data_IF_397184232254
#
_entry.id   IF_397184232254
#
_cell.length_a   1.000
_cell.length_b   1.000
_cell.length_c   1.000
_cell.angle_alpha   90.00
_cell.angle_beta   90.00
_cell.angle_gamma   90.00
#
_symmetry.space_group_name_H-M   'P 1'
#
loop_
_entity.id
_entity.type
_entity.pdbx_description
1 polymer ?
#
# COMPACT_ATOMS: atom_id res chain seq x y z
N UNK A 1 15.24 19.76 20.05
CA UNK A 1 14.21 19.09 18.95
C UNK A 1 13.37 19.40 18.39
N UNK A 2 13.18 19.91 16.64
CA UNK A 2 11.84 20.66 16.81
C UNK A 2 10.69 19.50 16.47
N UNK A 3 9.54 19.78 17.01
CA UNK A 3 8.48 19.10 17.11
C UNK A 3 7.44 20.04 16.18
N UNK A 4 6.93 19.36 14.94
CA UNK A 4 5.93 19.57 14.21
C UNK A 4 4.57 19.40 14.33
N UNK A 5 3.17 20.06 14.57
CA UNK A 5 2.40 19.10 14.87
C UNK A 5 1.57 19.08 14.09
N UNK A 6 0.78 17.73 13.82
CA UNK A 6 0.10 16.75 13.00
C UNK A 6 -1.22 18.02 12.63
N UNK A 7 -1.46 17.88 11.43
CA UNK A 7 -2.36 18.75 11.07
C UNK A 7 -3.50 18.05 11.67
N UNK A 8 -4.58 19.02 11.94
CA UNK A 8 -5.72 17.96 12.68
C UNK A 8 -6.85 18.09 11.64
N UNK A 9 -7.51 16.63 11.47
CA UNK A 9 -8.47 17.05 9.85
C UNK A 9 -9.56 16.40 11.24
N UNK A 10 -10.93 16.51 10.48
CA UNK A 10 -12.10 16.63 11.11
C UNK A 10 -12.42 15.54 10.54
N UNK A 11 -12.11 15.01 9.86
CA UNK A 11 -12.53 13.68 8.55
C UNK A 11 -12.25 12.59 9.31
N UNK A 12 -13.59 11.77 9.03
CA UNK A 12 -13.13 10.41 9.60
C UNK A 12 -11.68 9.63 8.68
N UNK A 13 -10.88 9.18 9.12
CA UNK A 13 -9.40 8.24 8.27
C UNK A 13 -10.70 6.85 7.68
N UNK A 14 -10.08 6.76 6.06
CA UNK A 14 -10.38 5.52 5.75
C UNK A 14 -9.59 4.29 6.11
N UNK A 15 -8.47 4.36 6.76
CA UNK A 15 -7.78 3.92 7.39
C UNK A 15 -6.85 3.88 8.87
N UNK A 16 -7.60 3.61 9.60
CA UNK A 16 -7.31 3.79 10.80
C UNK A 16 -5.82 3.16 10.82
N UNK A 17 -5.23 3.50 12.33
CA UNK A 17 -3.61 3.00 12.75
C UNK A 17 -3.07 1.92 12.22
N UNK A 18 -4.15 0.82 13.37
CA UNK A 18 -3.68 -0.49 13.33
C UNK A 18 -3.92 -1.50 11.84
N UNK A 19 -4.84 -0.93 10.94
CA UNK A 19 -4.90 -1.48 9.44
C UNK A 19 -3.90 -0.50 8.70
N UNK A 20 -3.64 0.39 9.11
CA UNK A 20 -2.37 0.58 8.06
C UNK A 20 -1.34 0.27 8.71
N UNK A 21 -0.99 -0.22 10.00
CA UNK A 21 0.34 -0.81 10.16
C UNK A 21 0.74 -1.83 9.90
N UNK A 22 -0.73 -2.67 9.75
CA UNK A 22 -0.82 -3.87 9.20
C UNK A 22 -0.51 -4.38 7.66
N UNK A 23 -1.62 -2.76 6.71
CA UNK A 23 -1.20 -3.32 5.54
C UNK A 23 0.07 -2.64 5.18
N UNK A 24 0.50 -1.80 5.57
CA UNK A 24 1.91 -1.78 5.77
C UNK A 24 3.20 -2.72 5.71
N UNK A 25 3.44 -3.23 6.63
CA UNK A 25 4.20 -4.19 6.78
C UNK A 25 3.66 -5.63 5.95
N UNK A 26 2.79 -5.64 5.31
CA UNK A 26 2.28 -6.96 4.16
C UNK A 26 2.91 -6.23 3.34
N UNK A 27 2.64 -4.75 2.64
CA UNK A 27 2.89 -4.22 2.25
C UNK A 27 4.93 -4.17 1.64
N UNK A 28 5.51 -4.06 2.45
CA UNK A 28 6.65 -4.39 2.61
C UNK A 28 7.65 -6.34 2.73
N UNK A 29 7.01 -6.81 3.13
CA UNK A 29 7.75 -8.65 3.51
C UNK A 29 7.25 -9.28 2.73
N UNK A 30 5.47 -8.94 1.72
CA UNK A 30 4.84 -9.46 0.84
C UNK A 30 4.22 -9.02 -0.26
N UNK A 31 5.48 -8.29 -1.22
CA UNK A 31 4.74 -6.94 -1.88
C UNK A 31 3.75 -7.77 -2.46
N UNK A 32 4.23 -8.01 -3.36
CA UNK A 32 3.28 -9.27 -4.49
C UNK A 32 1.72 -9.52 -3.88
N UNK A 33 1.53 -10.46 -3.00
CA UNK A 33 -0.02 -10.79 -2.44
C UNK A 33 -0.23 -9.29 -1.80
N UNK A 34 0.35 -8.70 -1.36
CA UNK A 34 -0.56 -7.05 -1.25
C UNK A 34 -0.95 -6.19 -2.62
N UNK A 35 0.20 -6.14 -3.46
CA UNK A 35 -0.55 -5.41 -4.47
C UNK A 35 -1.75 -5.91 -4.89
N UNK A 36 -1.21 -7.57 -5.68
CA UNK A 36 -2.42 -8.09 -6.08
C UNK A 36 -3.86 -8.06 -5.63
N UNK A 37 -3.94 -8.04 -4.01
CA UNK A 37 -5.06 -7.90 -3.41
C UNK A 37 -5.80 -6.48 -3.87
N UNK A 38 -5.12 -5.57 -3.41
CA UNK A 38 -5.09 -3.80 -3.45
C UNK A 38 -5.41 -3.66 -5.47
N UNK A 39 -5.04 -4.16 -5.96
CA UNK A 39 -5.49 -4.57 -7.49
C UNK A 39 -6.68 -5.33 -7.95
N UNK A 40 -7.03 -6.23 -7.32
CA UNK A 40 -8.18 -6.87 -7.59
C UNK A 40 -9.43 -5.80 -6.58
N UNK A 41 -9.20 -5.75 -5.89
CA UNK A 41 -10.32 -5.02 -4.71
C UNK A 41 -11.01 -3.57 -5.39
N UNK A 42 -10.07 -2.36 -6.10
CA UNK A 42 -10.15 -1.25 -6.39
C UNK A 42 -10.28 -1.35 -8.54
N UNK A 43 -9.95 -2.00 -8.79
CA UNK A 43 -9.85 -1.73 -10.33
C UNK A 43 -10.60 -3.08 -10.87
N UNK A 44 -11.62 -2.93 -12.22
CA UNK A 44 -12.04 -3.71 -12.77
C UNK A 44 -11.16 -4.44 -13.68
N UNK A 45 -10.94 -5.43 -13.72
CA UNK A 45 -10.19 -6.32 -15.23
C UNK A 45 -10.61 -7.14 -15.97
N UNK A 46 -10.51 -6.77 -17.67
CA UNK A 46 -10.63 -7.58 -18.42
C UNK A 46 -9.91 -8.72 -18.50
N UNK A 47 -8.74 -8.70 -18.03
CA UNK A 47 -7.77 -10.26 -18.04
C UNK A 47 -7.03 -9.42 -17.03
N UNK A 48 -6.73 -10.95 -16.29
CA UNK A 48 -5.50 -10.92 -14.87
C UNK A 48 -4.55 -10.66 -15.55
N UNK A 49 -3.32 -10.10 -15.00
CA UNK A 49 -2.01 -10.42 -15.39
C UNK A 49 -1.50 -11.67 -14.84
N UNK A 50 -0.06 -11.98 -15.04
CA UNK A 50 0.69 -13.45 -15.02
C UNK A 50 1.52 -12.61 -13.99
N UNK A 51 2.43 -11.51 -13.87
CA UNK A 51 3.26 -10.91 -12.72
C UNK A 51 2.53 -9.64 -12.01
N UNK A 52 2.62 -9.68 -10.68
CA UNK A 52 2.46 -8.66 -10.00
C UNK A 52 3.68 -7.51 -9.80
N UNK A 53 4.83 -7.81 -9.94
CA UNK A 53 6.38 -6.97 -9.63
C UNK A 53 7.19 -7.74 -10.74
N UNK A 54 8.20 -6.40 -11.28
CA UNK A 54 9.25 -7.20 -12.13
C UNK A 54 10.23 -5.82 -11.61
N UNK A 55 10.85 -5.94 -10.80
CA UNK A 55 11.67 -4.92 -10.52
C UNK A 55 13.45 -5.09 -10.00
N UNK A 56 14.18 -4.24 -10.73
CA UNK A 56 15.65 -4.75 -10.89
C UNK A 56 16.00 -2.81 -10.50
N UNK A 57 16.96 -3.18 -9.51
CA UNK A 57 17.77 -1.61 -8.90
C UNK A 57 18.92 -2.37 -9.30
N UNK A 58 19.90 -2.51 -10.19
CA UNK A 58 20.96 -3.03 -10.54
C UNK A 58 21.82 -1.62 -11.67
N UNK A 59 20.70 -1.18 -11.89
CA UNK A 59 20.87 0.14 -12.91
C UNK A 59 20.45 1.47 -12.32
N UNK A 60 21.48 1.63 -11.05
CA UNK A 60 21.75 2.80 -10.79
C UNK A 60 22.73 3.76 -10.81
#
# INVERSE_FOLDING_TARGET
>A
MKTYPIAQSNRTPLCDEAQYQSMYAESINDSDAFWAKQAKLFLDWDKDWAQVSNVDYTQG
#
